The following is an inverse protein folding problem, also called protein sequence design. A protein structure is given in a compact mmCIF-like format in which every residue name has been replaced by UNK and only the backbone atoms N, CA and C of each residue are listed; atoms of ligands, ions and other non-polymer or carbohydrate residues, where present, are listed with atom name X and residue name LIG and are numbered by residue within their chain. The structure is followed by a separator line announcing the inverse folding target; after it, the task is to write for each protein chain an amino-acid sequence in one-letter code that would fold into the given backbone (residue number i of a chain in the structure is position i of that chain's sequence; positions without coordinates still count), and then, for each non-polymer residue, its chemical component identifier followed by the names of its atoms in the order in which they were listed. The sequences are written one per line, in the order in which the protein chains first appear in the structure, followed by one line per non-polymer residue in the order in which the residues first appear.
data_IF_317309239391
#
_entry.id   IF_317309239391
#
_cell.length_a   1.000
_cell.length_b   1.000
_cell.length_c   1.000
_cell.angle_alpha   90.00
_cell.angle_beta   90.00
_cell.angle_gamma   90.00
#
_symmetry.space_group_name_H-M   'P 1'
#
loop_
_entity.id
_entity.type
_entity.pdbx_description
1 polymer ?
#
# COMPACT_ATOMS: atom_id res chain seq x y z
N UNK A 1 7.03 -6.22 26.67
CA UNK A 1 6.37 -7.50 27.62
C UNK A 1 5.89 -6.63 29.02
N UNK A 2 4.45 -6.96 29.51
CA UNK A 2 3.42 -6.54 30.10
C UNK A 2 3.64 -8.33 30.83
N UNK A 3 4.28 -8.13 32.36
CA UNK A 3 4.47 -9.37 33.25
C UNK A 3 5.20 -10.68 32.50
N UNK A 4 6.01 -10.40 31.49
CA UNK A 4 6.76 -11.52 30.57
C UNK A 4 5.69 -12.17 29.70
N UNK A 5 5.04 -11.83 29.42
CA UNK A 5 3.93 -12.63 27.67
C UNK A 5 4.58 -11.17 26.53
N UNK A 6 4.90 -11.90 25.34
CA UNK A 6 5.42 -11.07 24.50
C UNK A 6 3.50 -10.29 23.81
N UNK A 7 3.57 -9.10 24.40
CA UNK A 7 2.16 -8.43 23.74
C UNK A 7 2.35 -8.20 22.28
N UNK A 8 1.26 -8.83 21.88
CA UNK A 8 0.69 -8.32 20.18
C UNK A 8 1.13 -7.22 20.00
N UNK A 9 2.04 -7.08 18.66
CA UNK A 9 2.53 -5.15 18.34
C UNK A 9 1.38 -4.30 18.24
N UNK A 10 -0.11 -4.92 17.92
CA UNK A 10 -1.09 -3.85 18.06
C UNK A 10 -1.60 -3.61 18.92
N UNK A 11 -1.44 -4.34 20.40
CA UNK A 11 -2.13 -4.37 21.37
C UNK A 11 -0.75 -3.18 22.47
N UNK A 12 -0.14 -2.80 22.14
CA UNK A 12 1.11 -2.03 22.88
C UNK A 12 0.78 -0.65 22.43
N UNK A 13 0.08 0.32 23.61
CA UNK A 13 -0.65 1.59 23.51
C UNK A 13 0.98 2.30 23.68
N UNK A 14 1.51 2.90 23.08
CA UNK A 14 2.97 3.46 22.63
C UNK A 14 2.95 5.06 22.80
N UNK A 15 1.86 5.96 22.74
CA UNK A 15 1.45 7.07 22.57
C UNK A 15 0.16 7.34 23.55
N UNK A 16 0.22 8.24 24.82
CA UNK A 16 -1.07 8.61 25.84
C UNK A 16 -1.94 9.39 24.99
N UNK A 17 -1.01 10.25 23.89
CA UNK A 17 -1.57 11.27 23.12
C UNK A 17 -2.65 11.14 22.01
N UNK A 18 -2.02 9.94 21.71
CA UNK A 18 -2.25 9.14 20.01
C UNK A 18 -2.56 8.00 20.50
N UNK A 19 -2.88 7.20 21.10
CA UNK A 19 -3.28 6.17 21.52
C UNK A 19 -3.14 5.00 20.29
N UNK A 20 -4.20 5.32 18.67
CA UNK A 20 -3.55 4.67 17.47
C UNK A 20 -2.44 4.55 17.21
N UNK A 21 -1.58 5.43 17.44
CA UNK A 21 0.62 4.54 17.23
C UNK A 21 0.43 3.46 17.21
N UNK A 22 0.80 2.89 15.64
CA UNK A 22 1.32 1.83 15.65
C UNK A 22 2.77 1.59 15.82
N UNK A 23 3.05 0.24 16.25
CA UNK A 23 4.60 -0.08 16.13
C UNK A 23 4.85 -0.20 14.90
N UNK A 24 5.80 0.05 14.02
CA UNK A 24 6.10 -0.27 12.45
C UNK A 24 7.55 -1.22 12.30
N UNK A 25 8.02 -1.70 12.69
CA UNK A 25 9.26 -2.92 12.11
C UNK A 25 9.16 -2.91 10.65
N UNK A 26 9.80 -2.57 10.12
CA UNK A 26 10.79 -3.01 8.88
C UNK A 26 12.24 -3.84 8.79
N UNK A 27 11.54 -5.13 8.63
CA UNK A 27 12.39 -6.22 8.57
C UNK A 27 14.06 -6.38 7.81
N UNK A 28 14.64 -5.22 7.71
CA UNK A 28 15.87 -4.62 7.16
C UNK A 28 16.69 -4.50 8.75
N UNK A 29 17.60 -5.43 8.72
CA UNK A 29 18.64 -5.17 10.05
C UNK A 29 19.49 -3.48 9.90
N UNK A 30 19.24 -3.06 10.91
CA UNK A 30 19.93 -1.95 11.08
C UNK A 30 18.77 -0.55 11.03
N UNK A 31 17.57 -0.77 10.66
CA UNK A 31 16.33 0.17 10.48
C UNK A 31 15.72 0.31 11.83
N UNK A 32 15.52 1.23 12.58
CA UNK A 32 14.87 1.85 13.83
C UNK A 32 13.41 1.38 13.84
N UNK A 33 13.13 1.20 15.21
CA UNK A 33 10.95 0.59 15.13
C UNK A 33 10.90 2.35 15.29
N UNK A 34 10.05 2.22 14.24
CA UNK A 34 9.33 3.56 13.46
C UNK A 34 7.84 3.46 14.02
N UNK A 35 7.27 4.49 14.34
CA UNK A 35 6.19 4.78 15.50
C UNK A 35 5.33 5.63 14.43
N UNK A 36 4.46 5.18 14.13
CA UNK A 36 3.80 6.04 13.38
C UNK A 36 1.95 5.35 12.45
N UNK A 37 1.56 5.76 12.04
CA UNK A 37 0.08 5.30 10.96
C UNK A 37 0.70 4.61 9.53
N UNK A 38 0.36 3.32 9.46
CA UNK A 38 0.51 2.71 7.80
C UNK A 38 -0.68 3.40 7.15
N UNK A 39 0.14 3.89 5.95
CA UNK A 39 -1.12 4.75 4.87
C UNK A 39 -0.50 3.76 3.51
N UNK A 40 -2.16 3.09 2.76
CA UNK A 40 -2.05 2.28 2.13
C UNK A 40 -2.23 3.39 0.52
N UNK A 41 -1.67 3.26 -0.56
CA UNK A 41 -2.07 3.94 -1.23
C UNK A 41 -1.81 3.06 -2.99
N UNK A 42 -3.38 3.19 -3.63
CA UNK A 42 -3.90 2.82 -4.58
C UNK A 42 -3.31 3.86 -5.90
N UNK A 43 -2.51 3.56 -6.68
CA UNK A 43 -2.32 4.10 -7.83
C UNK A 43 -2.67 3.65 -9.33
N UNK A 44 -3.47 4.63 -10.21
CA UNK A 44 -4.03 4.30 -11.43
C UNK A 44 -3.15 4.92 -12.59
N UNK A 45 -3.49 4.75 -13.62
CA UNK A 45 -2.68 5.60 -15.19
C UNK A 45 -2.71 6.66 -14.65
N UNK A 46 -1.87 7.50 -15.45
CA UNK A 46 -1.57 8.66 -15.08
C UNK A 46 -0.89 9.68 -13.76
N UNK A 47 -0.93 8.20 -13.46
CA UNK A 47 0.12 8.76 -11.24
C UNK A 47 -0.78 9.30 -10.51
N UNK A 48 -2.28 9.00 -10.86
CA UNK A 48 -3.05 9.29 -10.09
C UNK A 48 -3.25 8.17 -9.33
N UNK A 49 -3.57 8.86 -7.44
CA UNK A 49 -3.47 7.97 -6.36
C UNK A 49 -5.26 8.46 -6.49
N UNK A 50 -5.77 6.81 -6.73
CA UNK A 50 -7.40 6.39 -6.94
C UNK A 50 -7.96 6.54 -5.18
N UNK A 51 -7.40 5.68 -4.36
CA UNK A 51 -7.45 5.45 -2.81
C UNK A 51 -6.29 5.52 -2.42
N UNK A 52 -6.34 6.04 -0.98
CA UNK A 52 -5.59 5.92 0.38
C UNK A 52 -6.60 5.34 1.22
N UNK A 53 -5.68 4.31 2.59
CA UNK A 53 -6.35 3.90 3.56
C UNK A 53 -5.36 3.91 4.24
N UNK A 54 -5.88 4.95 5.73
CA UNK A 54 -5.20 4.56 7.03
C UNK A 54 -5.33 3.87 7.56
N UNK A 55 -4.48 2.74 7.24
CA UNK A 55 -4.98 1.68 8.55
C UNK A 55 -4.92 1.53 10.34
N UNK A 56 -5.03 0.90 10.42
CA UNK A 56 -5.43 0.78 11.65
C UNK A 56 -4.43 -0.38 12.21
N UNK A 57 -3.49 -0.36 13.02
CA UNK A 57 -2.20 -0.65 13.19
C UNK A 57 -1.61 -1.05 12.25
N UNK A 58 -0.73 -2.20 11.96
CA UNK A 58 -0.14 -2.50 10.87
C UNK A 58 -0.23 -4.14 10.54
N UNK A 59 -1.63 -4.34 10.02
CA UNK A 59 -1.99 -5.57 9.70
C UNK A 59 -0.64 -5.99 8.11
N UNK A 60 -1.18 -7.09 7.90
CA UNK A 60 -0.51 -7.69 6.43
C UNK A 60 -0.43 -6.92 5.43
N UNK A 61 0.36 -6.57 4.70
CA UNK A 61 -0.06 -6.28 3.62
C UNK A 61 -0.99 -7.14 2.32
N UNK A 62 -0.25 -8.13 2.89
CA UNK A 62 -1.67 -8.68 1.56
C UNK A 62 -3.11 -8.82 2.00
N UNK A 63 -3.62 -8.68 2.98
CA UNK A 63 -5.08 -8.46 3.88
C UNK A 63 -5.32 -7.09 2.61
N UNK A 64 -4.77 -6.08 1.90
CA UNK A 64 -5.53 -4.91 1.12
C UNK A 64 -5.81 -5.31 -0.30
N UNK A 65 -5.36 -6.48 -0.71
CA UNK A 65 -5.54 -7.03 -2.19
C UNK A 65 -7.04 -6.93 -1.89
N UNK A 66 -7.88 -7.40 -1.72
CA UNK A 66 -9.24 -7.72 -1.97
C UNK A 66 -9.80 -5.99 -1.72
N UNK A 67 -9.75 -5.22 -0.77
CA UNK A 67 -9.93 -4.16 -0.52
C UNK A 67 -9.73 -3.16 -1.86
N UNK A 68 -8.99 -3.22 -2.04
CA UNK A 68 -7.66 -2.36 -3.43
C UNK A 68 -8.57 -3.35 -4.67
N UNK A 69 -8.98 -3.98 -4.72
CA UNK A 69 -9.36 -4.25 -6.08
C UNK A 69 -11.22 -3.91 -6.02
N UNK A 70 -11.84 -4.54 -5.12
CA UNK A 70 -13.32 -3.78 -4.89
C UNK A 70 -13.49 -2.64 -4.93
N UNK A 71 -12.51 -2.04 -4.49
CA UNK A 71 -12.77 -0.37 -5.07
C UNK A 71 -12.31 0.16 -6.51
N UNK A 72 -11.28 -0.40 -6.39
CA UNK A 72 -11.24 -0.39 -8.17
C UNK A 72 -12.08 -0.75 -8.98
N UNK A 73 -13.12 -1.78 -8.64
CA UNK A 73 -13.82 -1.86 -9.76
C UNK A 73 -15.30 -1.04 -9.33
N UNK A 74 -15.80 -0.61 -7.83
CA UNK A 74 -16.57 0.39 -7.39
C UNK A 74 -16.15 1.86 -8.25
N UNK A 75 -15.03 2.29 -7.97
CA UNK A 75 -14.87 3.43 -9.13
C UNK A 75 -14.91 3.53 -10.69
N UNK A 76 -14.25 2.46 -11.40
CA UNK A 76 -14.42 2.57 -12.53
C UNK A 76 -15.36 1.81 -13.67
N UNK A 77 -16.15 0.90 -12.37
CA UNK A 77 -17.24 -0.51 -13.34
C UNK A 77 -16.58 -1.61 -13.99
N UNK A 78 -15.44 -1.31 -13.86
CA UNK A 78 -14.56 -2.94 -14.51
C UNK A 78 -13.58 -3.29 -13.76
N UNK A 79 -13.03 -4.28 -13.87
CA UNK A 79 -11.68 -5.02 -13.45
C UNK A 79 -10.72 -4.27 -13.87
N UNK A 80 -9.51 -4.05 -13.25
CA UNK A 80 -8.23 -4.00 -13.82
C UNK A 80 -7.75 -4.89 -14.98
N UNK A 81 -6.91 -4.41 -15.71
CA UNK A 81 -6.34 -5.23 -16.86
C UNK A 81 -4.55 -5.71 -16.27
N UNK A 82 -4.58 -4.89 -14.99
CA UNK A 82 -3.21 -5.28 -14.91
C UNK A 82 -3.77 -4.70 -13.46
N UNK A 83 -3.27 -5.52 -12.38
CA UNK A 83 -3.22 -5.72 -11.15
C UNK A 83 -1.30 -6.19 -10.31
N UNK A 84 -0.79 -5.14 -9.68
CA UNK A 84 0.45 -4.93 -9.32
C UNK A 84 0.79 -4.56 -8.16
N UNK A 85 1.55 -5.17 -7.39
CA UNK A 85 2.08 -5.06 -5.86
C UNK A 85 3.39 -5.56 -5.47
N UNK A 86 4.02 -5.25 -4.55
CA UNK A 86 5.09 -5.75 -3.87
C UNK A 86 5.22 -7.48 -3.76
N UNK A 87 6.29 -8.05 -2.89
CA UNK A 87 5.90 -9.50 -2.30
C UNK A 87 5.33 -9.45 -0.96
N UNK A 88 5.36 -8.12 -0.48
CA UNK A 88 4.40 -8.15 0.90
C UNK A 88 2.47 -8.54 0.67
N UNK A 89 2.69 -7.62 -0.70
CA UNK A 89 0.80 -7.96 -0.66
C UNK A 89 0.34 -9.28 -1.52
N UNK A 90 1.36 -9.99 -1.71
CA UNK A 90 1.16 -11.35 -2.11
C UNK A 90 0.37 -12.38 -1.17
N UNK A 91 -0.87 -12.89 -1.58
CA UNK A 91 -1.17 -13.90 -0.99
C UNK A 91 -1.93 -15.24 -2.14
N UNK A 92 -1.84 -16.42 -1.82
CA UNK A 92 -2.14 -17.24 -2.63
C UNK A 92 -3.96 -17.13 -3.20
N UNK A 93 -4.62 -17.14 -1.76
CA UNK A 93 -5.86 -16.19 -1.86
C UNK A 93 -6.45 -14.96 -2.59
N UNK A 94 -5.31 -13.98 -2.19
CA UNK A 94 -5.22 -13.21 -2.88
C UNK A 94 -5.27 -12.82 -4.16
N UNK A 95 -4.18 -13.25 -4.87
CA UNK A 95 -4.05 -13.76 -5.84
C UNK A 95 -5.23 -14.37 -6.79
N UNK A 96 -5.52 -15.59 -6.51
CA UNK A 96 -6.98 -16.87 -7.08
C UNK A 96 -8.42 -15.16 -6.85
N UNK A 97 -8.08 -15.14 -5.71
CA UNK A 97 -9.46 -13.63 -6.15
C UNK A 97 -9.19 -12.86 -7.28
N UNK A 98 -8.13 -12.13 -7.45
CA UNK A 98 -7.78 -11.25 -8.51
C UNK A 98 -8.10 -12.06 -9.99
N UNK A 99 -7.68 -13.40 -10.18
CA UNK A 99 -8.10 -14.08 -11.17
C UNK A 99 -9.68 -14.37 -11.26
N UNK A 100 -10.02 -14.52 -10.37
CA UNK A 100 -12.10 -15.10 -10.14
C UNK A 100 -12.85 -13.79 -10.45
N UNK A 101 -12.39 -12.77 -10.10
CA UNK A 101 -12.72 -11.21 -10.47
C UNK A 101 -12.52 -10.92 -12.00
N UNK A 102 -11.63 -11.55 -12.63
CA UNK A 102 -11.35 -11.27 -14.33
C UNK A 102 -9.97 -10.61 -14.75
N UNK A 103 -9.00 -10.21 -13.24
CA UNK A 103 -8.09 -9.48 -13.74
C UNK A 103 -7.04 -10.34 -14.31
N UNK A 104 -6.69 -9.50 -15.93
CA UNK A 104 -6.15 -10.46 -17.05
C UNK A 104 -4.07 -10.63 -16.44
N UNK A 105 -3.89 -9.52 -15.62
CA UNK A 105 -2.71 -9.65 -15.36
C UNK A 105 -2.50 -9.26 -14.14
N UNK A 106 -2.49 -10.44 -13.27
CA UNK A 106 -2.11 -10.47 -11.91
C UNK A 106 -0.64 -10.90 -11.36
N UNK A 107 0.46 -9.38 -11.50
CA UNK A 107 1.57 -9.17 -11.50
C UNK A 107 2.17 -9.04 -9.33
N UNK A 108 1.61 -10.16 -9.05
CA UNK A 108 1.70 -10.47 -7.60
C UNK A 108 3.42 -11.30 -6.91
N UNK A 109 4.47 -10.34 -6.86
CA UNK A 109 6.05 -11.24 -6.62
C UNK A 109 5.40 -12.26 -5.41
N UNK A 110 5.60 -13.46 -5.92
CA UNK A 110 5.53 -14.86 -4.88
C UNK A 110 6.46 -14.42 -3.59
N UNK A 111 6.53 -14.19 -2.19
CA UNK A 111 7.20 -14.19 -1.07
C UNK A 111 7.51 -15.37 -0.54
N UNK A 112 9.06 -15.43 0.03
CA UNK A 112 9.67 -16.65 0.12
C UNK A 112 9.78 -17.73 -0.91
N UNK A 113 9.69 -18.97 -0.73
CA UNK A 113 10.71 -20.13 -1.34
C UNK A 113 9.37 -19.94 -2.91
N UNK A 114 9.72 -20.40 -4.12
CA UNK A 114 9.41 -20.23 -5.44
C UNK A 114 9.27 -21.78 -6.15
N UNK A 115 8.34 -22.15 -6.38
CA UNK A 115 9.02 -23.61 -7.56
C UNK A 115 9.20 -22.90 -9.38
N UNK A 116 10.04 -23.99 -9.83
CA UNK A 116 10.54 -23.45 -11.22
C UNK A 116 9.48 -23.05 -11.57
N UNK A 117 8.44 -23.62 -11.41
CA UNK A 117 6.86 -23.14 -12.08
C UNK A 117 6.56 -21.66 -12.52
N UNK A 118 6.52 -21.25 -10.91
CA UNK A 118 6.56 -19.74 -10.52
C UNK A 118 7.55 -19.01 -10.83
N UNK A 119 8.73 -19.77 -10.91
CA UNK A 119 10.25 -18.75 -11.24
C UNK A 119 9.41 -18.08 -12.96
N UNK A 120 9.36 -19.23 -13.67
CA UNK A 120 9.15 -19.10 -14.94
C UNK A 120 7.79 -18.18 -15.39
N UNK A 121 7.16 -18.32 -14.94
CA UNK A 121 5.70 -17.37 -14.14
C UNK A 121 6.35 -16.13 -14.43
N UNK A 122 7.17 -15.48 -13.65
CA UNK A 122 7.69 -14.40 -12.93
C UNK A 122 7.97 -13.85 -13.92
N UNK A 123 9.62 -14.28 -14.85
CA UNK A 123 10.23 -13.92 -15.31
C UNK A 123 9.51 -13.82 -17.37
N UNK A 124 7.92 -14.26 -17.17
CA UNK A 124 7.60 -13.54 -18.13
C UNK A 124 7.69 -12.09 -18.34
N UNK A 125 7.44 -11.98 -20.34
CA UNK A 125 8.08 -10.41 -19.89
C UNK A 125 6.62 -9.20 -19.53
N UNK A 126 5.70 -9.59 -19.86
CA UNK A 126 4.54 -8.69 -18.93
C UNK A 126 4.57 -8.73 -17.70
N UNK A 127 5.13 -9.98 -16.97
CA UNK A 127 4.96 -9.63 -15.54
C UNK A 127 6.67 -8.58 -15.29
N UNK A 128 7.20 -9.26 -15.84
CA UNK A 128 8.37 -8.09 -15.50
C UNK A 128 8.63 -6.36 -15.87
N UNK A 129 7.12 -6.21 -17.09
CA UNK A 129 6.57 -5.07 -17.42
C UNK A 129 6.30 -4.50 -16.04
N UNK A 130 4.60 -5.21 -15.98
CA UNK A 130 4.01 -4.97 -14.83
C UNK A 130 4.79 -4.63 -13.27
N UNK A 131 5.69 -5.24 -13.01
CA UNK A 131 6.55 -4.84 -12.02
C UNK A 131 7.94 -3.63 -11.96
N UNK A 132 8.36 -3.59 -13.14
CA UNK A 132 8.93 -1.99 -13.59
C UNK A 132 7.58 -1.15 -13.85
N UNK A 133 6.69 -1.09 -14.08
CA UNK A 133 5.89 0.02 -14.02
C UNK A 133 5.00 0.29 -12.42
N UNK A 134 5.03 -1.08 -11.64
CA UNK A 134 4.59 -0.81 -10.16
C UNK A 134 5.99 -0.07 -9.47
N UNK A 135 6.87 -0.35 -9.79
CA UNK A 135 8.19 0.91 -8.84
C UNK A 135 8.16 1.99 -9.28
N UNK A 136 7.17 2.41 -10.22
CA UNK A 136 6.87 4.21 -10.38
C UNK A 136 6.35 4.72 -8.60
N UNK A 137 5.54 3.49 -8.23
CA UNK A 137 4.78 4.30 -7.07
C UNK A 137 5.79 5.03 -5.82
N UNK A 138 6.73 4.22 -5.99
CA UNK A 138 8.23 4.62 -4.86
C UNK A 138 8.74 5.46 -5.27
N UNK A 139 8.74 6.03 -6.18
CA UNK A 139 9.02 7.92 -6.85
C UNK A 139 7.63 8.57 -6.12
N UNK A 140 6.52 8.14 -6.04
CA UNK A 140 4.92 9.10 -6.24
C UNK A 140 5.09 9.30 -4.74
N UNK A 141 5.08 8.02 -3.65
CA UNK A 141 5.44 8.06 -2.45
C UNK A 141 6.52 8.97 -1.74
N UNK A 142 7.48 9.25 -2.43
CA UNK A 142 8.58 10.52 -2.29
C UNK A 142 8.36 11.38 -2.41
N UNK A 143 7.72 12.01 -3.19
CA UNK A 143 6.64 13.36 -3.72
C UNK A 143 5.76 13.29 -2.77
N UNK A 144 4.55 12.62 -2.20
CA UNK A 144 3.98 12.39 -1.56
C UNK A 144 4.75 13.20 -0.38
N UNK A 145 5.41 11.65 0.70
CA UNK A 145 6.11 12.21 1.67
C UNK A 145 6.83 13.70 1.89
N UNK A 146 7.45 14.49 1.02
CA UNK A 146 8.59 15.65 0.81
C UNK A 146 7.71 16.94 0.59
N UNK A 147 6.93 16.71 -0.65
CA UNK A 147 6.38 17.82 -1.17
C UNK A 147 4.70 18.09 -0.14
N UNK A 148 4.22 16.91 0.22
CA UNK A 148 2.91 16.82 0.33
C UNK A 148 2.64 16.39 2.10
N UNK A 149 4.38 16.81 2.49
CA UNK A 149 4.15 16.88 4.14
C UNK A 149 3.75 15.28 4.89
N UNK A 150 3.38 14.37 4.30
CA UNK A 150 2.97 13.26 4.22
C UNK A 150 4.03 12.30 5.60
N UNK A 151 5.10 13.12 5.61
CA UNK A 151 5.79 12.43 6.99
C UNK A 151 6.02 12.90 7.85
N UNK A 152 4.93 13.52 8.59
CA UNK A 152 4.32 14.23 9.75
C UNK A 152 3.05 14.86 9.88
N UNK A 153 1.96 13.87 10.62
CA UNK A 153 0.73 14.86 10.50
C UNK A 153 0.50 15.48 11.99
N UNK A 154 0.19 16.73 11.75
CA UNK A 154 -0.34 17.44 12.63
C UNK A 154 -1.55 17.57 13.39
N UNK A 155 -2.58 16.96 12.30
CA UNK A 155 -3.95 16.89 13.05
C UNK A 155 -3.92 15.43 14.14
N UNK A 156 -4.79 15.97 15.39
CA UNK A 156 -4.97 14.68 16.59
C UNK A 156 -5.90 13.81 15.48
N UNK A 157 -5.99 12.92 16.40
CA UNK A 157 -7.26 11.83 16.73
C UNK A 157 -7.42 11.18 15.19
N UNK A 158 -8.18 9.99 14.73
CA UNK A 158 -7.56 9.11 13.36
C UNK A 158 -8.30 10.07 12.27
N UNK A 159 -9.63 10.57 12.58
CA UNK A 159 -10.28 11.44 11.28
C UNK A 159 -9.20 12.98 11.39
N UNK A 160 -8.37 13.08 11.80
CA UNK A 160 -7.39 14.08 11.34
C UNK A 160 -6.62 14.00 10.80
N UNK A 161 -6.03 12.41 10.85
CA UNK A 161 -5.35 12.11 10.05
C UNK A 161 -5.50 11.57 8.33
N UNK A 162 -7.05 11.02 8.41
CA UNK A 162 -7.42 10.83 7.17
C UNK A 162 -7.78 12.04 6.63
N UNK A 163 -8.18 13.49 7.41
CA UNK A 163 -8.12 14.13 6.34
C UNK A 163 -6.59 15.17 5.94
N UNK A 164 -5.72 14.90 6.81
CA UNK A 164 -4.08 15.11 6.56
C UNK A 164 -3.98 14.14 4.93
N UNK A 165 -3.80 12.97 4.88
CA UNK A 165 -3.60 12.44 4.24
C UNK A 165 -4.50 12.83 2.64
N UNK A 166 -5.85 12.97 3.11
CA UNK A 166 -6.14 12.82 2.14
C UNK A 166 -6.16 14.29 0.77
N UNK A 167 -5.98 15.34 1.73
CA UNK A 167 -5.71 16.58 1.05
C UNK A 167 -3.86 16.50 0.17
N UNK A 168 -3.33 15.88 1.42
CA UNK A 168 -1.74 15.86 0.20
C UNK A 168 -2.35 14.56 -1.21
N UNK A 169 -2.89 14.01 -0.82
CA UNK A 169 -3.14 12.91 -2.27
C UNK A 169 -4.20 14.07 -3.12
N UNK A 170 -4.97 14.54 -2.78
CA UNK A 170 -5.99 15.97 -3.40
C UNK A 170 -4.38 16.70 -4.29
N UNK A 171 -4.08 17.46 -3.44
CA UNK A 171 -2.92 17.98 -3.84
C UNK A 171 -2.06 17.37 -5.30
N UNK A 172 -1.44 16.49 -4.94
CA UNK A 172 -0.68 15.61 -5.81
C UNK A 172 -1.43 15.44 -6.94
N UNK A 173 -2.95 14.98 -7.10
CA UNK A 173 -3.65 14.63 -8.19
C UNK A 173 -3.91 15.78 -8.43
N UNK A 174 -4.42 17.00 -8.30
CA UNK A 174 -4.61 18.08 -9.20
C UNK A 174 -3.32 18.66 -9.85
N UNK A 175 -1.86 18.24 -9.73
CA UNK A 175 -0.74 19.17 -10.07
C UNK A 175 -0.38 17.96 -10.84
N UNK A 176 -0.63 16.51 -10.54
CA UNK A 176 -0.53 15.53 -11.80
C UNK A 176 -1.87 15.94 -13.45
N UNK A 177 -2.92 16.23 -12.95
CA UNK A 177 -3.57 16.72 -14.13
C UNK A 177 -3.25 17.58 -14.53
N UNK A 178 -2.83 19.18 -13.70
CA UNK A 178 -2.71 20.80 -14.49
C UNK A 178 -1.36 19.98 -14.85
N UNK A 179 -0.38 19.03 -15.03
CA UNK A 179 0.99 19.03 -16.07
C UNK A 179 0.26 18.10 -17.36
N UNK A 180 -1.02 17.27 -16.78
CA UNK A 180 -1.27 16.52 -18.24
C UNK A 180 -1.60 17.76 -19.23
N UNK A 181 -2.00 18.28 -18.53
CA UNK A 181 -2.68 19.62 -19.68
C UNK A 181 -2.26 20.59 -20.34
N UNK A 182 -0.96 20.86 -19.78
CA UNK A 182 0.17 21.77 -20.65
C UNK A 182 1.41 21.44 -21.39
#
# INVERSE_FOLDING_TARGET
MLEGEPVPANANVVSSFEPQTAVIRKDKLGHPVEFGRVVWLDEVEGELVSRYAVLVGNPDDAEQLRPVLDHHVQCFGHTPHLLTGDRKGYSREGEDYARDQGVRQVVLPQAGRRSPERVTHEEQGWFRRGRRWRAGIEGRISVLKRRHQLVRCHNRRPEGMERWVGWGVITHNLLRIAAAMA
#
